data_IF_778346204410
#
_entry.id   IF_778346204410
#
_cell.length_a   1.000
_cell.length_b   1.000
_cell.length_c   1.000
_cell.angle_alpha   90.00
_cell.angle_beta   90.00
_cell.angle_gamma   90.00
#
_symmetry.space_group_name_H-M   'P 1'
#
loop_
_entity.id
_entity.type
_entity.pdbx_description
1 polymer ?
#
# COMPACT_ATOMS: atom_id res chain seq x y z
N UNK A 1 -2.97 7.29 -22.27
CA UNK A 1 -3.09 8.34 -21.47
C UNK A 1 -2.69 7.40 -20.03
N UNK A 2 -1.89 8.00 -18.69
CA UNK A 2 -1.53 7.25 -17.36
C UNK A 2 -3.39 7.80 -16.88
N UNK A 3 -3.59 7.29 -16.33
CA UNK A 3 -5.08 7.21 -15.74
C UNK A 3 -5.48 8.24 -14.84
N UNK A 4 -4.53 8.37 -14.13
CA UNK A 4 -4.92 10.01 -13.04
C UNK A 4 -3.19 10.69 -12.96
N UNK A 5 -3.57 11.95 -14.06
CA UNK A 5 -1.77 12.68 -14.36
C UNK A 5 -1.41 12.85 -13.41
N UNK A 6 -0.30 12.86 -12.98
CA UNK A 6 0.36 13.98 -11.88
C UNK A 6 0.13 13.43 -10.70
N UNK A 7 -0.67 12.02 -10.26
CA UNK A 7 -0.77 12.08 -8.98
C UNK A 7 0.73 10.67 -8.36
N UNK A 8 0.69 10.72 -7.67
CA UNK A 8 1.85 9.51 -7.05
C UNK A 8 1.17 8.37 -7.60
N UNK A 9 2.33 7.16 -7.68
CA UNK A 9 1.65 5.62 -8.11
C UNK A 9 0.86 4.56 -6.81
N UNK A 10 1.58 5.41 -5.28
CA UNK A 10 1.21 4.58 -4.28
C UNK A 10 -0.41 5.33 -4.25
N UNK A 11 -0.81 6.44 -4.16
CA UNK A 11 -2.02 7.28 -4.06
C UNK A 11 -3.06 6.57 -5.26
N UNK A 12 -2.59 6.10 -6.16
CA UNK A 12 -3.36 5.36 -7.28
C UNK A 12 -3.69 3.79 -6.88
N UNK A 13 -2.97 3.47 -6.26
CA UNK A 13 -3.15 2.08 -5.10
C UNK A 13 -4.19 2.33 -4.38
N UNK A 14 -3.99 3.26 -3.97
CA UNK A 14 -5.12 3.57 -2.48
C UNK A 14 -6.42 3.88 -2.86
N UNK A 15 -6.80 4.58 -4.33
CA UNK A 15 -8.22 4.92 -5.32
C UNK A 15 -8.44 3.57 -5.55
N UNK A 16 -7.72 2.54 -6.09
CA UNK A 16 -8.27 1.30 -6.11
C UNK A 16 -8.85 0.39 -5.36
N UNK A 17 -7.84 0.70 -3.62
CA UNK A 17 -8.16 -0.59 -2.81
C UNK A 17 -9.45 0.28 -1.43
N UNK A 18 -9.85 1.46 -2.42
CA UNK A 18 -10.57 2.39 -0.88
C UNK A 18 -9.91 2.76 0.42
N UNK A 19 -8.57 3.39 -0.02
CA UNK A 19 -7.48 3.79 0.73
C UNK A 19 -7.02 2.56 2.17
N UNK A 20 -6.74 1.55 1.41
CA UNK A 20 -6.70 0.59 2.03
C UNK A 20 -4.99 0.15 1.80
N UNK A 21 -4.05 0.13 3.22
CA UNK A 21 -2.58 0.24 3.16
C UNK A 21 -1.99 -1.33 2.38
N UNK A 22 -1.52 -1.06 1.89
CA UNK A 22 -0.69 -2.44 0.92
C UNK A 22 0.55 -2.65 0.89
N UNK A 23 1.47 -3.71 1.60
CA UNK A 23 3.03 -3.45 0.85
C UNK A 23 3.17 -3.09 -0.20
N UNK A 24 2.68 -3.43 -0.96
CA UNK A 24 2.90 -3.23 -2.45
C UNK A 24 2.67 -1.48 -2.68
N UNK A 25 2.39 -0.69 -1.84
CA UNK A 25 2.18 0.92 -2.11
C UNK A 25 4.24 1.06 -1.83
N UNK A 26 4.42 0.56 -1.18
CA UNK A 26 6.25 1.10 -0.89
C UNK A 26 6.94 0.61 -1.80
N UNK A 27 6.37 -1.03 -2.23
CA UNK A 27 7.74 -1.11 -3.54
C UNK A 27 7.15 -0.53 -4.89
N UNK A 28 5.93 0.26 -5.08
CA UNK A 28 5.88 1.19 -6.25
C UNK A 28 6.29 2.19 -5.90
N UNK A 29 6.23 2.96 -4.59
CA UNK A 29 7.26 4.11 -4.65
C UNK A 29 8.71 3.86 -4.53
N UNK A 30 9.00 2.73 -4.29
CA UNK A 30 10.60 2.44 -5.04
C UNK A 30 10.62 2.69 -6.02
N UNK A 31 9.84 1.55 -7.08
CA UNK A 31 9.96 1.75 -8.26
C UNK A 31 9.88 3.29 -9.19
N UNK A 32 9.29 3.87 -8.38
CA UNK A 32 9.12 5.34 -8.88
C UNK A 32 10.26 6.54 -8.43
N UNK A 33 10.82 6.16 -7.55
CA UNK A 33 12.46 7.20 -6.70
C UNK A 33 13.20 5.98 -8.01
N UNK A 34 13.00 4.75 -8.59
CA UNK A 34 14.17 4.02 -9.54
C UNK A 34 13.97 5.13 -11.02
N UNK A 35 12.57 5.55 -11.42
CA UNK A 35 12.25 5.75 -12.44
C UNK A 35 12.32 7.20 -12.12
N UNK A 36 12.07 8.16 -11.82
CA UNK A 36 12.51 9.51 -11.35
C UNK A 36 14.21 9.73 -11.16
N UNK A 37 14.89 8.25 -11.29
CA UNK A 37 16.59 8.64 -11.37
C UNK A 37 17.09 8.97 -10.02
N UNK A 38 16.32 8.97 -8.83
CA UNK A 38 16.53 9.29 -7.72
C UNK A 38 17.68 8.22 -6.81
N UNK A 39 17.25 7.34 -7.42
CA UNK A 39 17.65 5.82 -6.59
C UNK A 39 18.18 5.00 -8.25
N UNK A 40 19.23 3.84 -7.95
CA UNK A 40 19.56 3.28 -9.12
C UNK A 40 19.42 1.42 -7.87
N UNK A 41 18.84 0.72 -9.15
CA UNK A 41 19.03 -0.37 -8.86
C UNK A 41 19.95 -1.15 -9.05
N UNK A 42 20.96 -2.23 -8.88
CA UNK A 42 21.88 -2.72 -8.90
C UNK A 42 21.94 -4.30 -8.68
N UNK A 43 22.11 -5.15 -9.62
CA UNK A 43 22.54 -6.90 -9.06
C UNK A 43 23.65 -7.38 -8.36
N UNK A 44 23.81 -7.65 -7.58
CA UNK A 44 25.54 -8.43 -7.36
C UNK A 44 25.19 -9.30 -6.60
N UNK A 45 25.98 -10.30 -6.68
CA UNK A 45 26.19 -11.49 -5.69
C UNK A 45 26.78 -11.81 -4.54
N UNK A 46 26.98 -12.09 -3.40
CA UNK A 46 28.24 -12.42 -2.21
C UNK A 46 27.70 -13.28 -1.52
N UNK A 47 29.21 -14.00 -1.09
CA UNK A 47 28.97 -14.86 0.06
C UNK A 47 27.94 -14.87 1.35
N UNK A 48 27.25 -15.40 1.44
CA UNK A 48 26.86 -15.83 3.10
C UNK A 48 27.22 -16.88 3.18
N UNK A 49 27.79 -17.15 4.70
CA UNK A 49 28.34 -18.07 5.80
C UNK A 49 27.27 -18.78 6.02
N UNK A 50 27.23 -19.92 5.79
CA UNK A 50 25.86 -21.18 6.88
C UNK A 50 26.87 -21.85 7.35
N UNK A 51 26.05 -22.74 7.86
CA UNK A 51 26.34 -24.10 8.86
C UNK A 51 26.96 -24.88 8.14
N UNK A 52 26.84 -24.89 6.77
CA UNK A 52 27.27 -25.99 6.11
C UNK A 52 28.49 -25.50 5.00
N UNK A 53 28.79 -24.56 5.07
CA UNK A 53 29.83 -23.77 4.04
C UNK A 53 29.35 -22.68 3.44
N UNK A 54 29.92 -21.67 2.61
CA UNK A 54 29.31 -20.51 2.34
C UNK A 54 28.65 -20.19 0.67
N UNK A 55 27.64 -19.76 0.99
CA UNK A 55 26.62 -20.37 -0.56
C UNK A 55 26.82 -18.52 -0.94
N UNK A 56 26.72 -18.48 -2.45
CA UNK A 56 27.10 -17.70 -3.19
C UNK A 56 25.49 -16.77 -3.36
N UNK A 57 24.76 -15.71 -2.83
CA UNK A 57 23.64 -15.17 -2.68
C UNK A 57 23.76 -14.35 -3.62
N UNK A 58 22.58 -14.21 -4.42
CA UNK A 58 22.31 -13.17 -5.68
C UNK A 58 21.19 -12.21 -4.95
N UNK A 59 21.49 -11.13 -4.75
CA UNK A 59 20.53 -9.70 -4.04
C UNK A 59 20.85 -8.98 -5.07
N UNK A 60 19.84 -7.29 -4.84
CA UNK A 60 19.46 -6.68 -5.36
C UNK A 60 19.48 -5.15 -4.28
N UNK A 61 20.89 -4.27 -4.63
CA UNK A 61 21.04 -3.32 -3.49
C UNK A 61 20.41 -2.17 -4.49
N UNK A 62 20.23 -1.13 -3.62
CA UNK A 62 19.56 0.33 -4.44
C UNK A 62 20.54 1.13 -3.67
N UNK A 63 21.29 2.25 -4.66
CA UNK A 63 21.76 3.19 -3.82
C UNK A 63 21.09 4.76 -4.44
N UNK A 64 22.17 5.46 -4.25
CA UNK A 64 21.61 6.93 -3.95
C UNK A 64 22.59 7.54 -5.37
N UNK A 65 21.72 8.09 -6.31
CA UNK A 65 21.90 8.60 -7.51
C UNK A 65 22.20 9.83 -7.59
N UNK A 66 23.47 10.35 -7.72
CA UNK A 66 23.98 11.73 -7.83
C UNK A 66 22.93 12.96 -8.46
N UNK A 67 22.94 13.74 -7.60
CA UNK A 67 21.83 15.27 -7.51
C UNK A 67 20.45 13.88 -7.03
N UNK A 68 19.87 13.29 -6.57
CA UNK A 68 18.74 12.95 -6.10
C UNK A 68 18.12 14.01 -5.68
N UNK A 69 18.25 15.00 -4.90
CA UNK A 69 17.43 15.80 -4.12
C UNK A 69 16.62 16.98 -5.27
N UNK A 70 17.20 16.58 -6.04
CA UNK A 70 16.87 17.33 -6.90
C UNK A 70 15.11 16.86 -7.99
N UNK A 71 15.35 15.66 -7.69
CA UNK A 71 14.70 14.67 -8.93
C UNK A 71 13.40 14.24 -7.60
N UNK A 72 13.42 14.42 -5.97
CA UNK A 72 12.52 14.20 -5.49
C UNK A 72 11.67 15.44 -4.81
N UNK A 73 10.59 15.41 -5.89
CA UNK A 73 10.14 16.65 -5.38
C UNK A 73 8.64 16.25 -4.65
N UNK A 74 8.07 14.86 -4.29
CA UNK A 74 6.86 15.09 -3.74
C UNK A 74 7.10 14.49 -2.51
N UNK A 75 6.76 14.84 -0.98
CA UNK A 75 6.91 14.38 0.44
C UNK A 75 6.91 12.84 0.58
N UNK A 76 6.04 12.27 -0.43
CA UNK A 76 5.72 10.42 -0.19
C UNK A 76 7.07 10.29 -0.46
N UNK A 77 7.42 10.50 -1.64
CA UNK A 77 9.01 10.54 -2.33
C UNK A 77 10.07 10.25 -1.03
N UNK A 78 10.01 11.56 -1.02
CA UNK A 78 11.39 11.73 0.17
C UNK A 78 11.06 10.78 1.33
N UNK A 79 10.05 10.78 2.59
CA UNK A 79 9.72 10.16 3.38
C UNK A 79 10.29 8.84 3.20
N UNK A 80 9.54 7.73 1.71
CA UNK A 80 10.51 6.37 1.65
C UNK A 80 11.90 6.77 0.89
N UNK A 81 12.43 7.36 0.60
CA UNK A 81 13.79 7.31 0.61
C UNK A 81 14.66 7.49 1.42
N UNK A 82 14.02 8.60 2.60
CA UNK A 82 14.87 8.46 3.77
C UNK A 82 14.27 7.96 5.06
N UNK A 83 13.42 6.66 4.93
CA UNK A 83 13.15 5.63 5.46
C UNK A 83 14.55 4.71 5.20
N UNK A 84 14.30 4.33 3.50
CA UNK A 84 15.36 3.93 3.27
C UNK A 84 16.80 3.85 3.52
N UNK A 85 17.66 4.82 3.33
CA UNK A 85 18.84 5.24 3.30
C UNK A 85 18.89 5.61 4.48
N UNK A 86 18.23 6.51 5.61
CA UNK A 86 18.78 7.05 6.58
C UNK A 86 18.03 5.94 7.90
N UNK A 87 16.90 5.75 7.67
CA UNK A 87 16.16 4.39 8.39
C UNK A 87 17.04 3.61 8.64
N UNK A 88 17.03 2.34 7.48
CA UNK A 88 16.96 1.31 7.29
C UNK A 88 18.46 1.22 6.92
N UNK A 89 19.37 1.90 5.82
CA UNK A 89 20.84 1.90 5.93
C UNK A 89 21.69 2.59 7.10
N UNK A 90 21.22 2.70 7.80
CA UNK A 90 21.67 3.83 8.69
C UNK A 90 22.84 5.48 8.51
N UNK A 91 22.59 5.60 7.21
CA UNK A 91 22.50 6.52 6.31
C UNK A 91 23.89 6.29 5.27
N UNK A 92 24.26 5.17 5.01
CA UNK A 92 24.55 4.25 3.37
C UNK A 92 24.00 4.63 2.16
N UNK A 93 25.46 4.87 1.82
CA UNK A 93 25.31 5.34 -0.30
C UNK A 93 24.47 3.92 -0.53
N UNK A 94 24.38 2.72 0.28
CA UNK A 94 23.79 1.59 -0.65
C UNK A 94 22.95 0.77 0.57
N UNK A 95 21.38 0.03 0.55
CA UNK A 95 21.09 -0.56 0.91
C UNK A 95 20.65 -1.75 -0.29
N UNK A 96 20.78 -3.02 0.53
CA UNK A 96 20.47 -4.76 0.16
C UNK A 96 18.86 -4.65 0.54
N UNK A 97 18.34 -5.31 -0.48
CA UNK A 97 16.76 -5.48 -0.41
C UNK A 97 16.57 -6.60 0.91
N UNK A 98 17.78 -7.47 0.88
CA UNK A 98 17.27 -8.41 2.12
C UNK A 98 17.83 -7.80 3.13
N UNK A 99 18.23 -6.41 3.67
CA UNK A 99 18.47 -5.98 4.79
C UNK A 99 16.98 -5.07 5.04
N UNK A 100 15.93 -4.97 4.41
CA UNK A 100 15.21 -4.27 4.80
C UNK A 100 14.50 -5.27 5.51
N UNK A 101 14.49 -6.34 5.73
CA UNK A 101 13.65 -7.31 5.87
C UNK A 101 14.59 -7.69 7.82
N UNK A 102 15.76 -7.77 7.23
CA UNK A 102 16.29 -8.22 8.65
C UNK A 102 16.14 -6.84 9.43
N UNK A 103 16.48 -6.00 9.19
CA UNK A 103 16.04 -3.96 10.04
C UNK A 103 14.27 -4.44 10.42
N UNK A 104 13.37 -4.81 9.66
CA UNK A 104 12.18 -5.01 10.32
C UNK A 104 12.21 -5.64 11.84
N UNK A 105 12.73 -7.06 11.40
CA UNK A 105 12.82 -8.06 12.39
C UNK A 105 14.05 -7.58 13.43
N UNK A 106 14.78 -6.72 13.48
CA UNK A 106 15.69 -6.03 14.86
C UNK A 106 14.90 -5.21 15.46
N UNK A 107 14.21 -4.10 14.60
CA UNK A 107 13.83 -2.63 14.66
C UNK A 107 11.85 -3.03 14.64
N UNK A 108 11.55 -3.37 15.13
CA UNK A 108 9.79 -3.75 14.53
C UNK A 108 9.51 -2.10 14.91
N UNK A 109 9.83 -1.65 16.00
CA UNK A 109 8.67 -0.52 16.55
C UNK A 109 8.86 0.51 15.67
N UNK A 110 10.38 0.65 15.46
CA UNK A 110 11.07 2.07 14.76
C UNK A 110 10.98 2.02 13.38
N UNK A 111 10.56 0.26 12.79
CA UNK A 111 10.38 -0.02 11.57
C UNK A 111 9.00 0.86 11.17
N UNK A 112 8.01 0.20 12.23
CA UNK A 112 6.54 0.57 12.00
C UNK A 112 5.89 1.58 12.05
N UNK A 113 6.84 2.14 13.07
CA UNK A 113 6.30 4.15 13.34
C UNK A 113 6.96 4.63 11.81
N UNK A 114 8.03 4.31 11.33
CA UNK A 114 8.36 5.39 10.22
C UNK A 114 7.78 4.71 8.65
N UNK A 115 7.15 3.36 8.72
CA UNK A 115 6.18 2.77 7.67
C UNK A 115 4.83 3.85 8.17
N UNK A 116 4.42 3.81 9.37
CA UNK A 116 3.39 4.34 9.31
C UNK A 116 3.10 6.01 9.05
N UNK A 117 4.13 6.51 9.33
CA UNK A 117 4.66 8.50 8.99
C UNK A 117 3.86 7.91 7.30
N UNK A 118 5.28 7.65 6.53
CA UNK A 118 5.11 7.21 5.20
C UNK A 118 3.50 6.94 4.60
N UNK A 119 2.97 5.90 5.67
CA UNK A 119 1.78 5.37 4.89
C UNK A 119 0.49 6.73 5.16
N UNK A 120 0.64 7.56 6.39
CA UNK A 120 0.41 8.96 7.45
C UNK A 120 0.24 9.54 5.57
N UNK A 121 1.43 9.92 5.05
CA UNK A 121 1.42 10.59 4.11
C UNK A 121 0.49 10.67 2.68
N UNK A 122 0.66 9.35 2.37
CA UNK A 122 -0.17 8.70 1.17
C UNK A 122 -1.50 9.20 1.96
N UNK A 123 -1.85 8.87 2.71
CA UNK A 123 -3.54 9.23 3.25
C UNK A 123 -3.75 10.27 3.00
N UNK A 124 -3.08 11.09 3.83
CA UNK A 124 -3.29 12.48 3.34
C UNK A 124 -3.18 13.09 2.00
N UNK A 125 -2.81 12.77 1.24
CA UNK A 125 -2.95 13.10 -0.09
C UNK A 125 -3.73 12.35 -0.84
N UNK A 126 -4.11 11.22 -0.34
CA UNK A 126 -5.51 10.46 -1.27
C UNK A 126 -7.08 11.39 -0.44
N UNK A 127 -6.68 11.72 0.90
CA UNK A 127 -7.44 12.88 1.29
C UNK A 127 -7.96 14.61 0.39
N UNK A 128 -6.72 14.76 0.59
CA UNK A 128 -6.74 16.25 0.05
C UNK A 128 -7.04 16.11 -1.58
N UNK A 129 -6.92 14.94 -2.18
CA UNK A 129 -6.91 14.63 -3.29
C UNK A 129 -8.62 14.82 -3.92
N UNK A 130 -9.79 14.23 -2.54
CA UNK A 130 -10.92 14.43 -2.79
C UNK A 130 -11.51 13.38 -3.66
N UNK A 131 -10.83 12.05 -3.70
CA UNK A 131 -11.55 10.83 -4.11
C UNK A 131 -12.11 10.22 -3.32
N UNK A 132 -12.29 9.78 -1.90
CA UNK A 132 -13.59 9.71 -1.32
C UNK A 132 -14.57 10.68 -0.72
N UNK A 133 -15.34 10.31 -0.33
CA UNK A 133 -16.55 10.91 0.12
C UNK A 133 -15.71 11.38 1.86
N UNK A 134 -15.94 12.49 2.10
CA UNK A 134 -15.75 13.26 3.69
C UNK A 134 -16.51 12.31 4.42
N UNK A 135 -15.89 12.15 5.92
CA UNK A 135 -17.05 10.64 6.57
C UNK A 135 -17.63 9.10 6.61
N UNK A 136 -17.32 9.12 5.49
CA UNK A 136 -17.77 7.61 4.63
C UNK A 136 -17.03 6.84 5.23
N UNK A 137 -15.57 6.71 5.66
CA UNK A 137 -15.04 5.93 7.00
C UNK A 137 -15.56 6.20 8.43
N UNK A 138 -15.86 7.45 8.80
CA UNK A 138 -15.92 7.24 9.78
C UNK A 138 -17.38 7.14 10.27
N UNK A 139 -18.33 7.06 9.33
CA UNK A 139 -19.37 6.20 9.12
C UNK A 139 -19.77 5.08 9.08
N UNK A 140 -19.23 3.74 8.50
CA UNK A 140 -18.49 2.83 8.60
C UNK A 140 -18.21 2.48 10.10
N UNK A 141 -16.53 3.56 10.57
CA UNK A 141 -16.39 2.76 11.92
C UNK A 141 -17.66 3.20 12.93
N UNK A 142 -18.29 4.08 12.74
CA UNK A 142 -19.69 4.66 13.74
C UNK A 142 -20.52 3.04 13.26
N UNK A 143 -21.30 2.62 12.49
CA UNK A 143 -22.04 1.18 12.17
C UNK A 143 -21.30 0.30 12.79
N UNK A 144 -20.03 -0.07 12.20
CA UNK A 144 -19.09 -1.59 13.10
C UNK A 144 -19.50 -1.37 14.58
N UNK A 145 -19.21 0.00 15.05
CA UNK A 145 -18.79 -0.01 16.53
C UNK A 145 -20.35 -0.31 17.56
N UNK A 146 -21.62 0.49 16.85
CA UNK A 146 -22.97 -0.17 17.06
C UNK A 146 -23.09 -0.96 16.85
N UNK A 147 -23.24 -2.00 15.93
CA UNK A 147 -23.28 -3.46 15.78
C UNK A 147 -22.40 -4.26 17.04
N UNK A 148 -21.04 -3.81 17.42
CA UNK A 148 -20.56 -4.89 18.21
C UNK A 148 -21.13 -4.27 19.82
N UNK A 149 -21.64 -3.08 20.17
CA UNK A 149 -22.30 -2.71 20.87
C UNK A 149 -23.39 -3.09 21.51
N UNK A 150 -24.43 -3.54 20.38
CA UNK A 150 -25.65 -4.22 20.25
C UNK A 150 -25.52 -5.46 20.66
N UNK A 151 -24.78 -6.17 20.30
CA UNK A 151 -24.38 -7.68 20.42
C UNK A 151 -23.94 -7.88 22.32
N UNK A 152 -22.95 -6.84 22.44
CA UNK A 152 -22.57 -6.98 23.54
C UNK A 152 -23.67 -6.78 24.72
N UNK A 153 -24.12 -5.93 24.39
CA UNK A 153 -25.77 -5.56 25.14
C UNK A 153 -26.97 -6.64 25.48
N UNK A 154 -26.75 -7.37 23.69
CA UNK A 154 -27.91 -8.92 23.98
C UNK A 154 -27.21 -9.62 25.00
N UNK A 155 -25.51 -10.18 24.63
CA UNK A 155 -25.39 -11.05 25.22
C UNK A 155 -25.07 -10.76 26.80
N UNK A 156 -25.30 -9.63 27.20
CA UNK A 156 -25.19 -9.45 28.58
C UNK A 156 -26.85 -9.61 29.21
N UNK A 157 -27.90 -9.57 28.67
CA UNK A 157 -29.09 -9.76 28.73
C UNK A 157 -29.61 -10.98 29.08
N UNK A 158 -28.63 -12.13 27.91
CA UNK A 158 -29.36 -13.21 27.79
C UNK A 158 -28.05 -14.05 29.00
N UNK A 159 -27.26 -13.61 29.45
CA UNK A 159 -26.65 -13.94 30.41
C UNK A 159 -27.57 -13.41 31.97
N UNK A 160 -28.29 -12.49 32.01
CA UNK A 160 -29.19 -12.21 33.34
C UNK A 160 -30.26 -13.36 33.23
N UNK A 161 -30.91 -13.49 32.22
CA UNK A 161 -32.25 -13.83 31.99
C UNK A 161 -31.76 -15.35 31.91
N UNK A 162 -30.61 -15.82 32.04
CA UNK A 162 -29.87 -17.34 31.65
C UNK A 162 -30.71 -17.83 30.70
N UNK A 163 -31.12 -17.40 29.38
CA UNK A 163 -31.47 -17.74 27.94
C UNK A 163 -30.78 -17.61 27.41
N UNK A 164 -29.86 -18.78 26.77
CA UNK A 164 -28.89 -18.66 25.74
C UNK A 164 -29.51 -18.40 24.40
N UNK A 165 -30.68 -18.65 24.30
CA UNK A 165 -31.20 -18.62 23.00
C UNK A 165 -31.55 -16.83 22.28
N UNK A 166 -31.64 -16.03 22.94
CA UNK A 166 -31.25 -14.72 22.91
C UNK A 166 -29.99 -14.22 22.12
N UNK A 167 -28.74 -15.18 22.36
CA UNK A 167 -27.86 -14.74 21.45
C UNK A 167 -28.09 -14.98 20.41
N UNK A 168 -28.83 -15.70 19.71
CA UNK A 168 -28.85 -15.86 18.34
C UNK A 168 -29.00 -14.72 17.15
N UNK A 169 -30.37 -14.21 17.61
CA UNK A 169 -30.29 -12.91 16.85
C UNK A 169 -29.95 -11.64 17.01
N UNK A 170 -28.99 -11.51 17.99
CA UNK A 170 -27.59 -11.18 18.28
C UNK A 170 -26.66 -11.00 17.42
N UNK A 171 -26.26 -12.58 17.27
CA UNK A 171 -24.74 -12.54 15.79
C UNK A 171 -25.37 -12.20 14.75
N UNK A 172 -26.98 -12.27 14.65
CA UNK A 172 -27.53 -12.13 13.04
C UNK A 172 -27.80 -10.47 13.04
N UNK A 173 -27.92 -10.22 14.39
CA UNK A 173 -27.84 -8.27 13.97
C UNK A 173 -26.29 -8.12 14.14
N UNK A 174 -25.27 -8.41 14.61
CA UNK A 174 -24.13 -8.23 14.36
C UNK A 174 -23.46 -8.21 12.81
N UNK A 175 -23.89 -9.64 12.35
CA UNK A 175 -23.19 -9.96 11.13
C UNK A 175 -24.35 -9.10 10.04
N UNK A 176 -25.28 -8.79 9.94
CA UNK A 176 -25.98 -7.55 9.30
C UNK A 176 -25.41 -6.80 9.20
N UNK A 177 -25.34 -5.58 10.51
CA UNK A 177 -24.78 -4.03 10.79
C UNK A 177 -23.93 -4.34 9.81
N UNK A 178 -22.32 -5.42 10.29
CA UNK A 178 -21.44 -5.28 9.57
C UNK A 178 -21.00 -5.58 8.05
N UNK A 179 -22.17 -6.28 7.02
CA UNK A 179 -22.21 -6.41 6.23
C UNK A 179 -23.04 -4.77 5.55
N UNK A 180 -23.56 -4.33 6.32
CA UNK A 180 -24.02 -2.87 5.89
C UNK A 180 -23.02 -1.96 5.87
N UNK A 181 -22.37 -2.24 7.40
CA UNK A 181 -21.53 -1.42 7.18
C UNK A 181 -20.31 -0.80 5.51
N UNK A 182 -20.00 -2.31 5.64
CA UNK A 182 -19.06 -2.31 4.19
C UNK A 182 -19.60 -1.41 3.39
N UNK A 183 -20.97 -1.31 2.86
CA UNK A 183 -21.31 -0.90 1.91
C UNK A 183 -21.37 0.79 1.81
N UNK A 184 -20.66 1.04 3.23
CA UNK A 184 -20.72 2.77 3.75
C UNK A 184 -19.13 3.73 2.71
N UNK A 185 -18.78 2.82 2.84
CA UNK A 185 -17.48 3.71 2.18
C UNK A 185 -17.65 3.75 0.33
N UNK A 186 -17.48 5.22 0.00
CA UNK A 186 -17.80 5.58 -1.04
C UNK A 186 -16.96 6.48 -1.73
N UNK A 187 -16.73 6.04 -2.81
CA UNK A 187 -15.75 7.33 -3.57
C UNK A 187 -16.58 8.74 -3.94
N UNK A 188 -16.25 9.81 -4.14
CA UNK A 188 -16.45 11.04 -4.87
C UNK A 188 -16.87 10.72 -6.46
N UNK A 189 -17.51 11.27 -7.36
CA UNK A 189 -17.36 11.30 -8.97
C UNK A 189 -15.80 11.47 -9.59
N UNK A 190 -15.07 12.30 -8.70
CA UNK A 190 -13.69 12.09 -9.27
C UNK A 190 -13.03 10.66 -8.76
N UNK A 191 -13.10 10.45 -7.95
CA UNK A 191 -12.32 8.80 -7.52
C UNK A 191 -13.33 7.90 -7.80
N UNK A 192 -14.44 7.84 -8.52
CA UNK A 192 -14.83 6.74 -9.58
C UNK A 192 -14.31 6.92 -10.56
N UNK A 193 -14.46 7.76 -11.12
CA UNK A 193 -13.80 7.85 -12.87
C UNK A 193 -12.62 7.69 -12.56
N UNK A 194 -11.30 8.24 -11.58
CA UNK A 194 -10.18 7.99 -11.76
C UNK A 194 -10.63 6.49 -11.17
N UNK A 195 -11.06 5.26 -10.39
CA UNK A 195 -10.99 4.07 -10.26
C UNK A 195 -11.12 3.81 -11.86
N UNK A 196 -11.96 3.92 -12.71
CA UNK A 196 -13.00 3.49 -13.76
C UNK A 196 -11.84 3.42 -15.00
N UNK A 197 -11.07 4.18 -15.04
CA UNK A 197 -9.70 4.23 -15.88
C UNK A 197 -8.64 3.57 -15.65
N UNK A 198 -8.44 3.26 -14.22
CA UNK A 198 -7.29 2.53 -13.78
C UNK A 198 -8.02 1.10 -13.84
N UNK A 199 -9.00 0.57 -13.49
CA UNK A 199 -9.36 -0.56 -13.95
C UNK A 199 -9.37 -0.57 -15.73
N UNK A 200 -9.83 0.38 -15.97
CA UNK A 200 -9.88 -0.32 -17.98
C UNK A 200 -8.50 -0.38 -17.86
N UNK A 201 -7.11 0.46 -17.65
CA UNK A 201 -5.52 0.26 -18.31
C UNK A 201 -5.21 -1.11 -17.69
N UNK A 202 -5.89 -1.16 -16.21
CA UNK A 202 -5.63 -3.06 -15.52
C UNK A 202 -6.32 -4.29 -16.94
N UNK A 203 -7.59 -4.01 -17.21
CA UNK A 203 -7.79 -4.62 -18.06
C UNK A 203 -7.40 -4.60 -19.47
N UNK A 204 -6.71 -3.60 -19.79
CA UNK A 204 -6.08 -3.40 -21.01
C UNK A 204 -4.92 -4.35 -21.20
N UNK A 205 -3.92 -4.02 -20.15
CA UNK A 205 -2.66 -4.61 -19.63
C UNK A 205 -2.65 -6.17 -19.94
N UNK A 206 -3.91 -6.74 -18.90
CA UNK A 206 -4.18 -7.98 -18.75
C UNK A 206 -4.46 -8.59 -19.84
N UNK A 207 -5.01 -8.34 -21.14
CA UNK A 207 -5.83 -8.58 -22.22
C UNK A 207 -4.32 -8.77 -23.30
N UNK A 208 -3.64 -7.33 -23.29
CA UNK A 208 -2.25 -6.78 -23.72
C UNK A 208 -1.05 -7.99 -23.36
N UNK A 209 -0.70 -8.65 -22.39
CA UNK A 209 -0.12 -9.67 -22.02
C UNK A 209 -0.90 -10.99 -22.44
N UNK A 210 -1.98 -11.57 -22.75
CA UNK A 210 -2.47 -12.82 -23.24
C UNK A 210 -1.87 -12.98 -25.05
N UNK A 211 -1.79 -11.57 -25.82
CA UNK A 211 -1.69 -11.58 -26.95
C UNK A 211 0.02 -11.79 -26.94
N UNK A 212 0.46 -12.80 -27.52
CA UNK A 212 1.60 -13.35 -27.68
C UNK A 212 2.23 -13.05 -29.03
N UNK A 213 1.65 -12.03 -29.76
CA UNK A 213 2.05 -12.01 -30.98
C UNK A 213 1.99 -10.56 -31.33
N UNK A 214 2.64 -9.78 -30.65
CA UNK A 214 3.08 -8.27 -31.02
C UNK A 214 4.39 -8.05 -30.54
N UNK A 215 5.43 -7.14 -31.66
CA UNK A 215 6.43 -7.40 -32.28
C UNK A 215 7.03 -6.50 -30.81
N UNK A 216 8.38 -6.76 -30.20
CA UNK A 216 9.63 -5.59 -29.27
C UNK A 216 9.36 -3.93 -29.26
N UNK A 217 8.43 -3.62 -30.07
CA UNK A 217 8.43 -1.77 -30.55
C UNK A 217 7.71 -1.36 -29.07
N UNK A 218 6.76 -2.04 -28.50
CA UNK A 218 6.26 -1.53 -27.30
C UNK A 218 6.90 -1.36 -26.15
N UNK A 219 8.05 -2.13 -26.47
CA UNK A 219 8.71 -2.02 -24.69
C UNK A 219 8.70 -0.63 -24.00
N UNK A 220 9.19 0.69 -24.77
CA UNK A 220 8.91 1.94 -24.51
C UNK A 220 7.80 2.48 -23.67
N UNK A 221 6.13 1.87 -23.87
CA UNK A 221 5.18 2.05 -23.64
C UNK A 221 4.93 1.47 -21.92
N UNK A 222 5.66 0.43 -21.83
CA UNK A 222 5.19 0.04 -20.83
C UNK A 222 6.22 0.01 -19.06
N UNK A 223 7.51 1.07 -19.62
CA UNK A 223 8.09 2.12 -18.75
C UNK A 223 7.21 2.72 -18.53
N UNK A 224 6.04 3.69 -18.80
CA UNK A 224 5.48 4.60 -18.59
C UNK A 224 4.42 4.35 -17.67
N UNK A 225 3.65 2.41 -17.47
CA UNK A 225 2.62 1.70 -17.23
C UNK A 225 2.75 1.15 -15.99
N UNK A 226 4.39 0.95 -15.69
CA UNK A 226 4.74 0.20 -14.83
C UNK A 226 5.20 0.91 -13.35
N UNK A 227 5.17 2.01 -13.23
CA UNK A 227 5.31 2.73 -12.01
C UNK A 227 4.17 3.79 -11.69
#
# INVERSE_FOLDING_TARGET
DVPVKGEHPAVVGRIMRFDKPENSDLTVTLLNLVNLGAVLINKASYEKDGLLGSKTVEDYYLSRAPGYESKITKEIDRLAFNFLFDTIGEGAESVWLSSINEYAKKNPSTFSDKLADWQGEVTARTINGQYFEPYSKAKRATMTAVGIAAFVIIMLISMFFDNFLMVIPGVITMVFLLIISRFMERRTQKGADAYAKCEALKRWLKDFSRLKERPVLDIKVWGEFLV
#
